data_IF_301828804706
#
_entry.id   IF_301828804706
#
_cell.length_a   1.000
_cell.length_b   1.000
_cell.length_c   1.000
_cell.angle_alpha   90.00
_cell.angle_beta   90.00
_cell.angle_gamma   90.00
#
_symmetry.space_group_name_H-M   'P 1'
#
loop_
_entity.id
_entity.type
_entity.pdbx_description
1 polymer ?
#
# COMPACT_ATOMS: atom_id res chain seq x y z
N UNK A 1 8.77 8.65 -14.25
CA UNK A 1 8.55 10.13 -14.46
C UNK A 1 7.96 10.82 -13.98
N UNK A 2 8.56 11.95 -12.96
CA UNK A 2 7.88 13.13 -12.10
C UNK A 2 7.22 13.66 -12.67
N UNK A 3 5.60 13.43 -12.26
CA UNK A 3 4.61 14.64 -12.40
C UNK A 3 5.09 16.33 -12.32
N UNK A 4 5.27 17.13 -12.92
CA UNK A 4 4.88 18.46 -12.65
C UNK A 4 4.00 19.35 -12.53
N UNK A 5 3.47 19.52 -11.37
CA UNK A 5 1.99 20.68 -11.24
C UNK A 5 2.49 22.48 -10.91
N UNK A 6 1.75 22.76 -11.89
CA UNK A 6 2.24 24.31 -11.74
C UNK A 6 0.89 24.79 -10.94
N UNK A 7 1.70 25.36 -9.66
CA UNK A 7 0.22 25.95 -8.59
C UNK A 7 0.96 27.63 -8.34
N UNK A 8 -0.10 28.17 -9.32
CA UNK A 8 -0.44 29.69 -9.32
C UNK A 8 -0.75 30.43 -8.00
N UNK A 9 -0.22 31.63 -7.39
CA UNK A 9 -0.55 32.26 -6.43
C UNK A 9 -1.65 33.08 -7.19
N UNK A 10 -2.67 33.86 -6.35
CA UNK A 10 -3.48 34.77 -6.60
C UNK A 10 -2.86 36.25 -7.01
N UNK A 11 -1.56 36.27 -7.26
CA UNK A 11 -0.33 37.48 -7.08
C UNK A 11 0.01 37.16 -8.32
N UNK A 12 0.16 35.96 -9.08
CA UNK A 12 0.57 35.80 -10.54
C UNK A 12 2.10 35.54 -10.66
N UNK A 13 2.53 34.89 -9.36
CA UNK A 13 3.74 33.98 -9.48
C UNK A 13 3.11 32.15 -9.46
N UNK A 14 4.43 31.82 -9.77
CA UNK A 14 3.95 29.94 -10.23
C UNK A 14 5.53 29.44 -9.61
N UNK A 15 4.69 28.60 -8.86
CA UNK A 15 5.78 27.36 -8.28
C UNK A 15 5.48 25.84 -8.21
N UNK A 16 6.21 25.13 -9.29
CA UNK A 16 6.69 24.32 -10.04
C UNK A 16 6.62 23.24 -8.50
N UNK A 17 5.93 22.41 -8.46
CA UNK A 17 5.55 21.18 -7.69
C UNK A 17 5.52 19.91 -8.39
N UNK A 18 7.08 19.06 -8.22
CA UNK A 18 7.24 17.68 -8.63
C UNK A 18 6.32 16.67 -7.78
N UNK A 19 5.65 15.92 -8.24
CA UNK A 19 4.86 14.43 -7.83
C UNK A 19 6.02 13.27 -7.97
N UNK A 20 6.39 12.62 -7.17
CA UNK A 20 6.85 11.54 -7.58
C UNK A 20 5.84 10.20 -7.02
N UNK A 21 5.68 9.50 -8.30
CA UNK A 21 4.39 8.58 -8.33
C UNK A 21 5.24 6.78 -7.92
N UNK A 22 6.11 6.75 -9.13
CA UNK A 22 7.17 5.44 -8.87
C UNK A 22 5.75 4.39 -8.67
N UNK A 23 4.62 4.31 -9.51
CA UNK A 23 3.45 3.36 -9.00
C UNK A 23 2.84 2.84 -10.36
N UNK A 24 2.73 1.70 -10.11
CA UNK A 24 1.69 0.91 -11.32
C UNK A 24 0.05 1.91 -10.90
N UNK A 25 -0.43 1.88 -11.78
CA UNK A 25 -1.66 2.63 -11.96
C UNK A 25 -2.50 1.61 -12.64
N UNK A 26 -3.65 1.18 -11.92
CA UNK A 26 -4.44 -0.02 -13.00
C UNK A 26 -5.08 1.10 -13.77
N UNK A 27 -5.83 0.13 -14.71
CA UNK A 27 -7.34 0.71 -15.62
C UNK A 27 -8.25 0.47 -14.46
N UNK A 28 -9.11 1.56 -15.25
CA UNK A 28 -10.48 1.64 -14.26
C UNK A 28 -11.71 0.73 -14.69
N UNK A 29 -10.91 -0.35 -15.24
CA UNK A 29 -12.05 -1.49 -15.20
C UNK A 29 -12.74 -2.87 -14.73
N UNK A 30 -14.04 -2.09 -14.45
CA UNK A 30 -14.68 -2.57 -13.76
C UNK A 30 -14.44 -2.35 -12.07
N UNK A 31 -15.98 -1.64 -11.88
CA UNK A 31 -16.52 -1.21 -10.28
C UNK A 31 -16.31 -2.72 -9.74
N UNK A 32 -15.73 -3.78 -9.53
CA UNK A 32 -15.84 -4.37 -8.49
C UNK A 32 -15.33 -4.40 -7.21
N UNK A 33 -16.85 -5.16 -6.81
CA UNK A 33 -16.62 -4.67 -5.12
C UNK A 33 -15.27 -4.86 -4.00
N UNK A 34 -14.32 -4.98 -4.99
CA UNK A 34 -12.63 -4.99 -4.29
C UNK A 34 -11.94 -3.97 -5.17
N UNK A 35 -12.15 -3.39 -6.18
CA UNK A 35 -11.36 -2.60 -6.53
C UNK A 35 -10.95 -1.20 -5.54
N UNK A 36 -9.28 -1.19 -5.32
CA UNK A 36 -8.91 -0.22 -4.66
C UNK A 36 -9.56 1.07 -4.94
N UNK A 37 -9.80 1.85 -3.89
CA UNK A 37 -10.07 3.40 -4.38
C UNK A 37 -9.15 4.11 -5.06
N UNK A 38 -9.68 5.59 -5.52
CA UNK A 38 -9.18 6.31 -6.32
C UNK A 38 -7.25 6.15 -5.60
N UNK A 39 -6.54 5.99 -6.41
CA UNK A 39 -4.91 6.39 -6.51
C UNK A 39 -4.87 7.80 -5.91
N UNK A 40 -4.12 7.91 -4.67
CA UNK A 40 -3.90 9.28 -4.25
C UNK A 40 -2.16 9.59 -4.25
N UNK A 41 -1.59 10.83 -4.69
CA UNK A 41 -0.13 10.73 -4.59
C UNK A 41 -0.09 12.20 -3.87
N UNK A 42 1.09 12.38 -3.59
CA UNK A 42 1.10 13.55 -2.96
C UNK A 42 2.47 14.45 -3.37
N UNK A 43 2.70 15.46 -3.16
CA UNK A 43 3.70 16.59 -3.53
C UNK A 43 4.56 17.16 -2.59
N UNK A 44 4.20 16.99 -1.23
CA UNK A 44 4.94 17.30 -0.40
C UNK A 44 5.14 15.99 0.93
N UNK A 45 6.54 16.32 1.67
CA UNK A 45 6.84 15.34 2.85
C UNK A 45 6.36 16.52 3.70
N UNK A 46 5.41 15.72 5.09
CA UNK A 46 5.31 15.99 6.47
C UNK A 46 4.57 15.38 7.61
N UNK A 47 5.64 15.48 8.58
CA UNK A 47 5.62 14.48 10.22
C UNK A 47 3.91 14.69 10.15
N UNK A 48 3.38 13.91 10.78
CA UNK A 48 1.74 13.61 11.11
C UNK A 48 0.80 14.61 11.27
N UNK A 49 1.75 15.31 12.24
CA UNK A 49 1.11 16.29 13.09
C UNK A 49 1.03 17.51 12.36
N UNK A 50 1.93 17.68 11.17
CA UNK A 50 2.09 19.17 10.58
C UNK A 50 1.52 18.60 9.15
N UNK A 51 0.99 17.27 9.05
CA UNK A 51 -0.06 17.35 7.46
C UNK A 51 -1.31 18.48 7.95
N UNK A 52 -1.44 19.33 6.37
CA UNK A 52 -2.33 20.40 6.18
C UNK A 52 -3.92 19.30 6.49
N UNK A 53 -4.58 20.45 7.05
CA UNK A 53 -6.00 20.09 7.54
C UNK A 53 -7.04 19.67 6.71
N UNK A 54 -6.95 20.03 5.35
CA UNK A 54 -7.26 19.71 4.48
C UNK A 54 -7.25 18.15 3.47
N UNK A 55 -5.29 17.72 3.89
CA UNK A 55 -5.13 16.05 3.70
C UNK A 55 -5.07 15.76 4.12
N UNK A 56 -5.74 16.06 5.43
CA UNK A 56 -5.16 15.06 7.06
C UNK A 56 -6.17 13.33 6.77
N UNK A 57 -7.57 13.63 5.90
CA UNK A 57 -8.65 12.30 5.68
C UNK A 57 -7.85 11.75 4.46
N UNK A 58 -7.52 12.40 3.66
CA UNK A 58 -6.66 11.83 2.50
C UNK A 58 -5.36 10.70 3.01
N UNK A 59 -4.73 11.14 3.78
CA UNK A 59 -3.52 10.21 4.21
C UNK A 59 -4.08 8.98 5.04
N UNK A 60 -4.89 9.25 5.74
CA UNK A 60 -5.56 8.38 6.82
C UNK A 60 -6.30 7.20 5.81
N UNK A 61 -7.00 7.27 4.73
CA UNK A 61 -7.54 6.98 4.24
C UNK A 61 -6.43 6.19 3.14
N UNK A 62 -5.70 6.61 2.67
CA UNK A 62 -4.40 5.54 1.66
C UNK A 62 -4.08 4.92 2.94
N UNK A 63 -3.27 5.34 3.98
CA UNK A 63 -3.28 4.07 5.10
C UNK A 63 -3.74 2.88 5.16
N UNK A 64 -5.03 3.44 5.51
CA UNK A 64 -5.99 2.00 5.76
C UNK A 64 -6.27 1.19 4.83
N UNK A 65 -6.14 1.54 3.13
CA UNK A 65 -6.20 1.03 2.00
C UNK A 65 -5.35 0.28 2.05
N UNK A 66 -3.81 0.63 2.13
CA UNK A 66 -2.69 0.02 2.64
C UNK A 66 -2.46 -1.22 3.40
N UNK A 67 -3.54 -0.86 4.63
CA UNK A 67 -3.12 -2.50 5.45
C UNK A 67 -4.26 -3.17 5.28
N UNK A 68 -5.86 -3.05 4.34
CA UNK A 68 -6.78 -3.64 4.19
C UNK A 68 -7.21 -4.41 5.68
N UNK A 69 -7.65 -5.48 5.33
CA UNK A 69 -8.43 -5.93 6.11
C UNK A 69 -8.03 -7.65 7.33
N UNK A 70 -6.92 -8.06 6.73
CA UNK A 70 -5.96 -9.17 7.30
C UNK A 70 -6.94 -10.31 6.78
N UNK A 71 -7.79 -10.32 5.47
CA UNK A 71 -8.26 -11.01 4.92
C UNK A 71 -8.35 -11.40 3.31
N UNK A 72 -8.48 -12.41 2.56
CA UNK A 72 -8.67 -12.42 1.43
C UNK A 72 -7.19 -13.15 0.60
N UNK A 73 -7.10 -13.47 -0.25
CA UNK A 73 -6.09 -14.08 -1.61
C UNK A 73 -5.53 -12.91 -1.52
N UNK A 74 -4.49 -12.35 -1.78
CA UNK A 74 -3.82 -11.02 -2.46
C UNK A 74 -3.87 -11.26 -4.26
N UNK A 75 -4.36 -10.34 -4.66
CA UNK A 75 -4.35 -10.00 -6.21
C UNK A 75 -3.22 -9.64 -6.54
N UNK A 76 -2.61 -9.55 -7.77
CA UNK A 76 -1.75 -8.97 -8.48
C UNK A 76 -1.21 -7.37 -8.19
N UNK A 77 -2.33 -6.64 -8.36
CA UNK A 77 -2.91 -5.37 -8.16
C UNK A 77 -3.07 -4.69 -7.12
N UNK A 78 -3.12 -5.44 -6.26
CA UNK A 78 -3.37 -4.78 -4.71
C UNK A 78 -2.20 -4.78 -3.48
N UNK A 79 -2.61 -3.93 -3.29
CA UNK A 79 -1.20 -2.49 -2.56
C UNK A 79 -1.63 -2.87 -0.79
N UNK A 80 -2.20 -4.27 -0.52
CA UNK A 80 -2.36 -4.41 0.82
C UNK A 80 -0.78 -5.21 1.38
N UNK A 81 -0.62 -4.48 2.72
CA UNK A 81 0.56 -4.97 3.21
C UNK A 81 0.39 -5.53 4.55
N UNK A 82 0.33 -6.77 4.90
CA UNK A 82 0.15 -7.01 6.35
C UNK A 82 1.20 -8.46 6.32
N UNK A 83 0.92 -9.12 7.88
CA UNK A 83 1.92 -9.98 8.21
C UNK A 83 1.92 -10.77 8.24
N UNK A 84 2.35 -12.54 8.00
CA UNK A 84 2.15 -14.01 8.17
C UNK A 84 3.27 -13.99 8.51
N UNK A 85 3.15 -15.88 8.77
CA UNK A 85 4.45 -16.76 9.71
C UNK A 85 4.90 -17.03 8.32
N UNK A 86 6.04 -17.92 8.33
CA UNK A 86 6.53 -18.46 7.33
C UNK A 86 5.67 -20.40 7.27
N UNK A 87 4.76 -19.86 6.97
CA UNK A 87 4.01 -21.63 6.96
C UNK A 87 3.85 -21.97 5.10
N UNK A 88 4.44 -21.57 4.47
CA UNK A 88 4.47 -21.35 3.18
C UNK A 88 5.96 -22.16 1.96
N UNK A 89 6.54 -22.44 3.23
CA UNK A 89 7.59 -23.13 2.53
C UNK A 89 7.67 -24.69 2.20
N UNK A 90 6.66 -24.99 2.77
CA UNK A 90 6.25 -26.70 2.78
C UNK A 90 5.68 -27.02 1.64
N UNK A 91 5.93 -28.55 1.35
CA UNK A 91 5.01 -28.71 0.28
C UNK A 91 3.90 -30.51 0.19
N UNK A 92 3.48 -30.45 1.74
CA UNK A 92 3.00 -31.47 2.24
C UNK A 92 1.72 -32.61 1.20
N UNK A 93 1.30 -31.62 0.50
CA UNK A 93 -0.02 -32.60 -0.41
C UNK A 93 0.84 -32.91 -1.20
N UNK A 94 1.94 -32.53 -2.23
CA UNK A 94 2.53 -33.63 -3.03
C UNK A 94 3.35 -34.42 -2.36
N UNK A 95 3.97 -34.34 -1.79
CA UNK A 95 4.48 -35.41 -0.85
C UNK A 95 4.92 -35.00 0.84
N UNK A 96 4.95 -36.32 1.82
CA UNK A 96 4.78 -35.68 2.98
C UNK A 96 6.48 -35.23 3.41
N UNK A 97 7.11 -35.69 2.84
CA UNK A 97 8.43 -35.81 3.21
C UNK A 97 9.08 -34.87 2.79
N UNK A 98 7.96 -33.49 2.24
CA UNK A 98 8.28 -32.38 2.11
C UNK A 98 7.69 -31.49 3.16
N UNK A 99 7.18 -31.77 4.12
CA UNK A 99 6.48 -30.85 4.98
C UNK A 99 7.87 -30.12 5.88
N UNK A 100 7.45 -28.80 6.27
CA UNK A 100 8.45 -27.73 7.43
C UNK A 100 7.38 -27.18 8.45
N UNK A 101 8.05 -27.54 9.55
CA UNK A 101 7.40 -26.49 10.51
C UNK A 101 6.83 -25.22 10.60
N UNK A 102 6.11 -24.67 11.14
CA UNK A 102 6.02 -23.29 10.69
C UNK A 102 7.13 -22.45 11.77
N UNK A 103 7.16 -21.11 10.84
CA UNK A 103 8.90 -20.40 11.56
C UNK A 103 7.55 -18.87 12.28
N UNK A 104 7.58 -18.79 13.51
CA UNK A 104 6.48 -17.47 13.81
C UNK A 104 5.85 -17.96 14.66
N UNK A 105 5.23 -16.89 15.46
CA UNK A 105 3.84 -17.23 15.88
C UNK A 105 4.19 -18.16 17.27
N UNK A 106 5.61 -18.31 17.59
CA UNK A 106 5.74 -19.42 18.96
C UNK A 106 6.86 -19.05 19.29
N UNK A 107 6.90 -19.30 21.08
CA UNK A 107 8.13 -19.80 21.45
C UNK A 107 9.15 -20.58 21.02
N UNK A 108 8.85 -21.96 20.37
CA UNK A 108 9.77 -23.36 20.11
C UNK A 108 10.44 -22.59 18.66
N UNK A 109 9.59 -22.09 17.99
CA UNK A 109 9.78 -21.51 16.91
C UNK A 109 10.14 -19.69 16.20
N UNK A 110 10.34 -18.74 16.97
CA UNK A 110 10.37 -17.54 16.60
C UNK A 110 11.02 -17.11 15.46
N UNK A 111 10.24 -16.75 14.96
CA UNK A 111 11.14 -15.84 13.55
C UNK A 111 9.99 -14.41 13.15
N UNK A 112 10.52 -13.82 12.92
CA UNK A 112 10.00 -12.35 12.41
C UNK A 112 8.62 -12.36 11.65
#
# INVERSE_FOLDING_TARGET
EDLNLTAGDGAGNSTVLPIRCNSWVQPKSSIDEGTPGKRIFFAKAYLPGQTPAGLRSYREEDLKQKRGNGAGQREADDRVYDYDVYNDLGNPDSNGDLARPVLGGSKQFPYP
#
